data_IF_370889594288
#
_entry.id   IF_370889594288
#
_cell.length_a   1.000
_cell.length_b   1.000
_cell.length_c   1.000
_cell.angle_alpha   90.00
_cell.angle_beta   90.00
_cell.angle_gamma   90.00
#
_symmetry.space_group_name_H-M   'P 1'
#
loop_
_entity.id
_entity.type
_entity.pdbx_description
1 polymer ?
#
# COMPACT_ATOMS: atom_id res chain seq x y z
N UNK A 1 11.56 -5.43 -8.16
CA UNK A 1 10.56 -6.28 -9.01
C UNK A 1 11.51 -7.52 -9.39
N UNK A 2 11.44 -8.61 -9.15
CA UNK A 2 11.74 -9.31 -9.65
C UNK A 2 10.75 -10.25 -10.75
N UNK A 3 10.93 -10.68 -12.01
CA UNK A 3 10.02 -10.87 -13.11
C UNK A 3 10.35 -12.60 -13.31
N UNK A 4 10.78 -13.30 -12.79
CA UNK A 4 11.06 -14.67 -13.00
C UNK A 4 9.93 -15.24 -13.00
N UNK A 5 8.41 -15.13 -11.94
CA UNK A 5 7.44 -15.69 -12.17
C UNK A 5 6.43 -14.97 -12.90
N UNK A 6 6.64 -13.86 -13.15
CA UNK A 6 6.03 -13.27 -14.04
C UNK A 6 5.49 -13.06 -15.36
N UNK A 7 4.60 -13.81 -15.99
CA UNK A 7 4.88 -13.75 -17.80
C UNK A 7 3.90 -13.23 -18.46
N UNK A 8 2.92 -12.47 -17.42
CA UNK A 8 1.65 -11.66 -18.35
C UNK A 8 1.93 -10.23 -17.36
N UNK A 9 0.94 -9.88 -17.85
CA UNK A 9 0.74 -8.43 -17.40
C UNK A 9 -0.01 -8.13 -16.17
N UNK A 10 -1.10 -9.04 -16.25
CA UNK A 10 -1.82 -9.25 -15.14
C UNK A 10 -1.50 -9.50 -13.68
N UNK A 11 -0.15 -10.65 -13.82
CA UNK A 11 0.62 -11.11 -12.78
C UNK A 11 1.34 -9.76 -12.09
N UNK A 12 1.75 -9.05 -12.79
CA UNK A 12 2.82 -8.04 -12.75
C UNK A 12 1.88 -6.79 -11.99
N UNK A 13 0.74 -6.76 -12.13
CA UNK A 13 -0.26 -5.88 -11.63
C UNK A 13 -0.79 -6.52 -10.41
N UNK A 14 -0.76 -7.69 -10.14
CA UNK A 14 -1.28 -8.91 -9.21
C UNK A 14 0.08 -8.23 -7.76
N UNK A 15 1.04 -8.12 -8.11
CA UNK A 15 2.82 -8.37 -7.47
C UNK A 15 2.82 -6.76 -7.45
N UNK A 16 2.20 -6.17 -8.25
CA UNK A 16 2.48 -4.44 -8.05
C UNK A 16 2.12 -3.58 -7.30
N UNK A 17 0.49 -3.75 -7.16
CA UNK A 17 -0.63 -2.88 -6.99
C UNK A 17 -1.66 -3.84 -5.55
N UNK A 18 -2.18 -3.18 -4.89
CA UNK A 18 -1.70 -1.95 -4.34
C UNK A 18 -0.25 -1.09 -3.54
N UNK A 19 0.58 -2.08 -3.25
CA UNK A 19 1.72 -2.03 -2.73
C UNK A 19 3.14 -1.09 -3.36
N UNK A 20 2.53 -0.82 -4.46
CA UNK A 20 3.52 0.23 -5.45
C UNK A 20 3.31 1.53 -4.53
N UNK A 21 1.69 1.83 -4.19
CA UNK A 21 1.72 3.32 -3.66
C UNK A 21 2.22 3.69 -2.48
N UNK A 22 2.39 2.45 -1.15
CA UNK A 22 2.85 2.40 -0.52
C UNK A 22 4.47 2.72 -0.48
N UNK A 23 5.20 2.34 -1.38
CA UNK A 23 6.45 2.53 -1.73
C UNK A 23 6.60 4.13 -1.97
N UNK A 24 6.00 4.43 -2.82
CA UNK A 24 5.90 5.43 -3.79
C UNK A 24 5.54 6.78 -2.29
N UNK A 25 4.92 6.79 -1.40
CA UNK A 25 4.42 7.60 -0.84
C UNK A 25 5.24 7.40 0.34
N UNK A 26 6.43 6.57 0.59
CA UNK A 26 7.61 6.52 1.59
C UNK A 26 8.38 7.07 1.02
N UNK A 27 9.05 6.78 -0.32
CA UNK A 27 9.73 7.27 -1.44
C UNK A 27 9.63 8.67 -1.10
N UNK A 28 8.15 9.70 -0.85
CA UNK A 28 8.55 10.77 -1.39
C UNK A 28 8.25 11.67 0.23
N UNK A 29 7.14 11.11 0.99
CA UNK A 29 7.06 11.52 2.36
C UNK A 29 8.33 10.83 3.46
N UNK A 30 8.45 11.85 4.00
CA UNK A 30 9.49 11.60 5.20
C UNK A 30 8.31 11.67 6.48
N UNK A 31 8.05 10.91 7.41
CA UNK A 31 7.17 10.65 8.45
C UNK A 31 7.84 11.30 9.79
N UNK A 32 6.99 11.63 10.86
CA UNK A 32 7.76 12.05 11.89
C UNK A 32 8.25 10.90 12.86
N UNK A 33 7.63 9.94 12.79
CA UNK A 33 7.68 8.64 13.16
C UNK A 33 9.16 7.97 12.99
N UNK A 34 9.77 8.31 11.99
CA UNK A 34 11.03 7.70 11.21
C UNK A 34 12.03 8.04 12.19
N UNK A 35 11.84 9.09 12.49
CA UNK A 35 13.37 9.53 13.33
C UNK A 35 12.85 10.03 14.83
N UNK A 36 11.70 9.24 15.23
CA UNK A 36 11.14 9.19 16.88
C UNK A 36 12.25 8.22 17.51
N UNK A 37 12.63 8.38 18.86
CA UNK A 37 13.09 7.19 19.72
C UNK A 37 13.03 6.77 20.87
N UNK A 38 11.30 7.66 21.18
CA UNK A 38 10.38 7.34 22.22
C UNK A 38 9.35 6.36 22.22
N UNK A 39 8.86 5.93 22.96
CA UNK A 39 8.03 4.52 23.07
C UNK A 39 6.54 4.98 22.46
N UNK A 40 6.04 6.36 22.18
CA UNK A 40 5.39 6.79 21.48
C UNK A 40 5.47 6.56 20.28
N UNK A 41 6.55 6.31 19.54
CA UNK A 41 6.97 5.68 17.96
C UNK A 41 5.76 4.86 17.26
N UNK A 42 5.50 3.80 17.66
CA UNK A 42 4.74 2.80 17.01
C UNK A 42 3.21 3.20 17.60
N UNK A 43 2.62 3.92 18.06
CA UNK A 43 1.47 4.73 17.76
C UNK A 43 1.59 5.50 17.00
N UNK A 44 2.68 6.55 16.43
CA UNK A 44 2.22 7.48 15.89
C UNK A 44 2.55 6.77 14.41
N UNK A 45 3.57 5.58 13.99
CA UNK A 45 3.45 5.10 12.98
C UNK A 45 1.76 4.44 12.58
N UNK A 46 1.11 3.82 13.69
CA UNK A 46 0.10 2.98 13.38
C UNK A 46 -1.37 3.77 13.05
N UNK A 47 -0.91 5.05 13.78
CA UNK A 47 -1.96 6.34 13.41
C UNK A 47 -2.44 6.33 11.59
N UNK A 48 -0.76 6.62 10.97
CA UNK A 48 -0.43 7.40 10.29
C UNK A 48 -0.79 6.06 8.91
N UNK A 49 -0.46 4.74 9.27
CA UNK A 49 -1.13 3.75 8.68
C UNK A 49 -2.42 3.56 8.79
N UNK A 50 -3.04 4.10 9.27
CA UNK A 50 -4.73 3.86 9.47
C UNK A 50 -5.26 4.86 8.33
N UNK A 51 -4.23 6.11 8.51
CA UNK A 51 -4.98 7.43 7.50
C UNK A 51 -4.98 6.94 5.89
N UNK A 52 -3.54 5.97 6.01
CA UNK A 52 -2.65 5.64 4.42
C UNK A 52 -4.21 4.87 3.97
N UNK A 53 -4.20 3.53 4.89
CA UNK A 53 -5.21 2.65 4.56
C UNK A 53 -6.68 2.91 4.30
N UNK A 54 -7.24 3.35 4.69
CA UNK A 54 -8.27 4.54 4.62
C UNK A 54 -8.61 5.33 3.17
N UNK A 55 -7.48 6.44 3.20
CA UNK A 55 -7.32 7.16 1.31
C UNK A 55 -7.04 5.83 0.18
N UNK A 56 -6.50 4.92 0.44
CA UNK A 56 -6.38 3.81 -0.14
C UNK A 56 -7.62 2.97 -0.58
N UNK A 57 -8.39 2.65 0.44
CA UNK A 57 -9.07 1.66 0.47
C UNK A 57 -10.33 2.76 -0.12
N UNK A 58 -10.97 3.91 0.21
CA UNK A 58 -11.73 4.80 -0.71
C UNK A 58 -11.38 5.53 -1.80
N UNK A 59 -10.31 5.72 -1.56
CA UNK A 59 -9.52 6.95 -3.02
C UNK A 59 -9.01 6.50 -3.94
N UNK A 60 -7.68 5.56 -4.21
CA UNK A 60 -6.77 5.19 -4.59
C UNK A 60 -7.39 3.48 -5.53
N UNK A 61 -8.49 2.92 -4.54
CA UNK A 61 -8.81 1.65 -5.10
C UNK A 61 -9.54 1.87 -6.16
N UNK A 62 -10.55 2.68 -5.92
CA UNK A 62 -11.61 2.46 -6.62
C UNK A 62 -11.18 3.67 -8.34
N UNK A 63 -9.81 4.42 -8.05
CA UNK A 63 -9.15 4.88 -9.21
C UNK A 63 -8.36 3.74 -10.24
N UNK A 64 -7.81 2.80 -9.76
CA UNK A 64 -6.95 1.72 -9.63
C UNK A 64 -8.38 1.02 -10.61
N UNK A 65 -9.09 0.77 -10.20
CA UNK A 65 -10.28 -0.25 -11.19
C UNK A 65 -10.81 0.45 -12.48
N UNK A 66 -11.31 2.05 -12.53
CA UNK A 66 -11.42 2.90 -13.28
C UNK A 66 -10.66 2.85 -14.52
N UNK A 67 -9.51 2.36 -14.18
CA UNK A 67 -7.63 2.44 -15.43
C UNK A 67 -7.60 0.88 -15.83
N UNK A 68 -8.77 0.14 -15.08
CA UNK A 68 -8.33 -1.44 -15.52
C UNK A 68 -7.06 -1.65 -14.68
N UNK A 69 -6.41 -1.76 -13.82
CA UNK A 69 -5.48 -2.34 -13.10
C UNK A 69 -6.08 -3.43 -12.17
N UNK A 70 -5.61 -4.48 -12.85
CA UNK A 70 -5.76 -5.95 -12.02
C UNK A 70 -4.94 -6.20 -10.60
N UNK A 71 -5.59 -5.13 -9.37
CA UNK A 71 -4.65 -5.56 -8.06
C UNK A 71 -5.12 -6.47 -7.44
N UNK A 72 -4.07 -6.90 -6.68
CA UNK A 72 -4.25 -7.91 -5.47
C UNK A 72 -5.94 -7.82 -4.22
N UNK A 73 -6.68 -8.51 -4.22
CA UNK A 73 -7.99 -8.22 -3.16
C UNK A 73 -7.38 -9.19 -2.29
N UNK A 74 -7.26 -8.54 -0.95
CA UNK A 74 -6.58 -9.68 -0.28
C UNK A 74 -8.58 -10.04 0.98
N UNK A 75 -8.16 -11.38 1.00
CA UNK A 75 -9.55 -12.00 1.53
C UNK A 75 -9.73 -11.47 2.70
N UNK A 76 -11.24 -11.40 3.25
CA UNK A 76 -11.21 -10.64 4.26
C UNK A 76 -11.14 -11.44 5.67
N UNK A 77 -10.65 -10.60 6.65
CA UNK A 77 -10.39 -11.44 8.12
C UNK A 77 -11.49 -11.41 8.89
N UNK A 78 -11.91 -12.61 8.99
CA UNK A 78 -12.92 -13.28 9.70
C UNK A 78 -12.20 -13.90 11.11
N UNK A 79 -13.32 -13.51 12.31
CA UNK A 79 -13.21 -14.04 14.15
C UNK A 79 -14.47 -14.86 13.88
#
# INVERSE_FOLDING_TARGET
MWAETMRTEGQFHEMAFPRVLALAERAWHRADWETMRSPSRDAARDKEWDAFADALGYGELPRLERKGVLYLVEPPGAK
#
